data_IF_019540954032
#
_entry.id   IF_019540954032
#
_cell.length_a   1.000
_cell.length_b   1.000
_cell.length_c   1.000
_cell.angle_alpha   90.00
_cell.angle_beta   90.00
_cell.angle_gamma   90.00
#
_symmetry.space_group_name_H-M   'P 1'
#
loop_
_entity.id
_entity.type
_entity.pdbx_description
1 polymer ?
#
# COMPACT_ATOMS: atom_id res chain seq x y z
N UNK A 1 64.80 -0.73 38.56
CA UNK A 1 63.91 0.11 37.39
C UNK A 1 63.04 -1.01 36.43
N UNK A 2 62.06 -1.12 37.12
CA UNK A 2 61.18 -2.44 36.01
C UNK A 2 59.68 -1.82 35.94
N UNK A 3 59.66 -2.52 33.89
CA UNK A 3 58.69 -2.42 33.49
C UNK A 3 57.32 -2.18 34.07
N UNK A 4 56.30 -1.46 33.28
CA UNK A 4 55.06 -1.84 32.69
C UNK A 4 54.89 -1.57 31.66
N UNK A 5 54.18 -2.54 30.54
CA UNK A 5 53.46 -2.25 29.43
C UNK A 5 52.25 -1.94 29.71
N UNK A 6 51.32 -1.56 28.37
CA UNK A 6 50.69 -0.17 28.49
C UNK A 6 49.16 -0.49 28.77
N UNK A 7 48.89 0.71 29.57
CA UNK A 7 47.37 0.72 30.43
C UNK A 7 46.49 1.58 29.18
N UNK A 8 46.80 2.33 27.96
CA UNK A 8 45.82 2.84 27.27
C UNK A 8 45.27 2.52 26.17
N UNK A 9 45.12 0.77 25.36
CA UNK A 9 44.88 -0.07 24.77
C UNK A 9 43.83 -1.00 25.39
N UNK A 10 43.69 -1.46 26.65
CA UNK A 10 42.65 -2.60 27.14
C UNK A 10 41.83 -0.93 27.98
N UNK A 11 41.57 0.05 27.99
CA UNK A 11 40.32 0.62 28.93
C UNK A 11 39.39 1.40 27.81
N UNK A 12 39.88 1.12 26.49
CA UNK A 12 38.85 1.61 25.35
C UNK A 12 38.20 0.55 24.27
N UNK A 13 39.11 -0.89 25.22
CA UNK A 13 38.22 -2.09 24.65
C UNK A 13 37.08 -2.35 25.79
N UNK A 14 37.56 -1.92 26.79
CA UNK A 14 35.90 -2.12 28.34
C UNK A 14 35.42 -1.32 28.07
N UNK A 15 35.78 -0.11 27.36
CA UNK A 15 34.20 1.10 27.64
C UNK A 15 33.73 1.23 26.14
N UNK A 16 34.08 0.30 25.22
CA UNK A 16 33.11 -0.35 24.25
C UNK A 16 32.40 -1.62 24.47
N UNK A 17 32.77 -2.07 25.20
CA UNK A 17 32.22 -3.28 26.06
C UNK A 17 31.04 -3.14 26.78
N UNK A 18 31.09 -2.44 27.20
CA UNK A 18 30.40 -1.57 28.75
C UNK A 18 29.29 -0.73 28.00
N UNK A 19 29.08 -0.30 26.60
CA UNK A 19 28.13 0.51 25.94
C UNK A 19 27.40 -1.00 24.83
N UNK A 20 28.07 -1.64 24.78
CA UNK A 20 26.99 -2.79 24.12
C UNK A 20 26.36 -3.90 25.22
N UNK A 21 26.84 -4.25 26.41
CA UNK A 21 26.28 -5.15 27.52
C UNK A 21 25.33 -5.03 28.07
N UNK A 22 25.18 -3.73 28.27
CA UNK A 22 23.64 -3.06 28.78
C UNK A 22 22.27 -2.99 28.39
N UNK A 23 22.70 -3.89 27.20
CA UNK A 23 21.31 -4.13 26.73
C UNK A 23 20.03 -5.30 28.12
N UNK A 24 19.19 -4.91 28.29
CA UNK A 24 18.18 -5.48 28.68
C UNK A 24 18.13 -5.87 30.29
N UNK A 25 16.80 -5.29 30.56
CA UNK A 25 16.18 -5.06 31.90
C UNK A 25 15.82 -3.83 33.32
N UNK A 26 14.89 -3.31 33.32
CA UNK A 26 14.88 -2.54 34.60
C UNK A 26 15.40 -1.13 34.12
N UNK A 27 14.70 -0.35 34.26
CA UNK A 27 13.28 -0.01 35.55
C UNK A 27 12.79 1.06 34.70
N UNK A 28 11.16 1.67 35.63
CA UNK A 28 10.53 2.64 35.18
C UNK A 28 11.40 4.31 35.17
N UNK A 29 12.49 4.56 35.04
CA UNK A 29 12.58 5.83 35.60
C UNK A 29 13.63 6.43 34.91
N UNK A 30 14.03 5.58 33.93
CA UNK A 30 15.21 6.43 32.53
C UNK A 30 14.34 7.53 31.77
N UNK A 31 13.17 8.56 32.13
CA UNK A 31 12.51 9.08 31.05
C UNK A 31 13.36 10.73 31.49
N UNK A 32 14.77 10.96 31.88
CA UNK A 32 15.31 11.92 32.45
C UNK A 32 16.07 13.05 30.78
N UNK A 33 16.31 12.14 29.48
CA UNK A 33 17.04 13.04 28.79
C UNK A 33 16.12 13.44 27.39
N UNK A 34 15.08 12.92 27.42
CA UNK A 34 14.15 13.76 26.30
C UNK A 34 13.97 15.66 26.81
N UNK A 35 13.43 16.36 25.98
CA UNK A 35 13.05 17.58 26.35
C UNK A 35 11.86 17.49 26.91
N UNK A 36 11.99 18.07 28.33
CA UNK A 36 10.65 18.02 29.23
C UNK A 36 9.12 18.13 28.48
N UNK A 37 8.68 19.28 27.44
CA UNK A 37 8.17 19.70 26.57
C UNK A 37 7.42 18.58 25.50
N UNK A 38 8.59 17.55 25.26
CA UNK A 38 7.96 16.38 24.34
C UNK A 38 7.14 15.44 25.50
N UNK A 39 7.76 15.37 26.41
CA UNK A 39 7.21 14.37 27.94
C UNK A 39 5.80 14.73 27.86
N UNK A 40 5.62 15.77 28.41
CA UNK A 40 4.46 16.63 28.54
C UNK A 40 3.15 16.65 27.49
N UNK A 41 3.17 16.63 26.31
CA UNK A 41 2.66 16.68 25.22
C UNK A 41 2.02 15.13 24.94
N UNK A 42 2.88 13.98 25.54
CA UNK A 42 2.82 12.45 25.45
C UNK A 42 2.05 12.12 26.14
N UNK A 43 2.37 12.57 27.34
CA UNK A 43 1.13 11.90 28.54
C UNK A 43 -0.11 12.51 28.24
N UNK A 44 -0.76 13.50 27.79
CA UNK A 44 -1.94 14.31 27.91
C UNK A 44 -2.96 13.87 26.67
N UNK A 45 -2.49 13.36 25.33
CA UNK A 45 -3.17 12.64 24.24
C UNK A 45 -3.45 11.16 24.53
N UNK A 46 -3.29 10.28 25.67
CA UNK A 46 -3.34 9.06 25.90
C UNK A 46 -5.14 8.75 26.57
N UNK A 47 -5.81 9.11 25.87
CA UNK A 47 -7.50 9.23 26.84
C UNK A 47 -8.15 7.56 26.38
N UNK A 48 -6.84 6.38 25.87
CA UNK A 48 -7.99 4.93 25.81
C UNK A 48 -6.77 4.58 26.41
N UNK A 49 -6.03 4.55 27.64
CA UNK A 49 -5.16 3.79 28.59
C UNK A 49 -5.90 2.38 28.81
N UNK A 50 -7.67 2.31 28.37
CA UNK A 50 -8.49 1.12 28.73
C UNK A 50 -8.76 -0.29 28.44
N UNK A 51 -7.70 -0.57 27.06
CA UNK A 51 -7.56 -1.55 26.22
C UNK A 51 -6.90 -2.29 26.70
N UNK A 52 -6.44 -2.69 28.04
CA UNK A 52 -4.93 -3.49 28.59
C UNK A 52 -5.70 -4.73 28.55
N UNK A 53 -5.93 -5.62 27.70
CA UNK A 53 -6.04 -6.92 27.50
C UNK A 53 -5.15 -8.25 26.51
N UNK A 54 -4.72 -7.64 25.81
CA UNK A 54 -3.65 -8.18 24.46
C UNK A 54 -2.51 -7.45 24.39
N UNK A 55 -1.29 -8.01 24.40
CA UNK A 55 -0.03 -8.21 24.26
C UNK A 55 -0.05 -8.74 22.59
N UNK A 56 0.77 -8.33 22.27
CA UNK A 56 1.54 -9.10 20.80
C UNK A 56 0.44 -8.74 19.50
N UNK A 57 -0.04 -7.34 18.98
CA UNK A 57 -0.86 -7.26 18.20
C UNK A 57 -0.07 -6.65 16.48
N UNK A 58 1.22 -6.15 16.46
CA UNK A 58 1.86 -6.04 15.44
C UNK A 58 3.23 -7.12 15.03
N UNK A 59 3.44 -7.26 14.17
CA UNK A 59 4.30 -7.93 13.46
C UNK A 59 4.93 -7.11 12.54
N UNK A 60 6.12 -5.86 12.45
CA UNK A 60 6.70 -5.72 11.62
C UNK A 60 7.28 -6.46 10.27
N UNK A 61 6.99 -6.50 9.08
CA UNK A 61 8.07 -7.26 7.90
C UNK A 61 8.84 -6.27 7.65
N UNK A 62 10.16 -6.25 7.75
CA UNK A 62 11.35 -5.29 7.22
C UNK A 62 11.42 -6.08 5.91
N UNK A 63 11.49 -6.03 4.31
CA UNK A 63 11.79 -6.37 3.51
C UNK A 63 12.55 -5.19 2.76
N UNK A 64 14.02 -5.67 2.92
CA UNK A 64 14.99 -5.02 2.82
C UNK A 64 15.55 -4.34 1.39
N UNK A 65 15.27 -3.03 0.41
CA UNK A 65 15.68 -2.99 -0.62
C UNK A 65 17.53 -3.31 -0.74
N UNK A 66 18.16 -3.84 -1.71
CA UNK A 66 19.84 -4.04 -1.81
C UNK A 66 20.33 -2.48 -1.81
N UNK A 67 20.02 -1.62 -2.45
CA UNK A 67 20.49 -0.35 -2.67
C UNK A 67 20.26 0.70 -1.70
N UNK A 68 19.38 0.27 -0.58
CA UNK A 68 19.21 0.91 1.08
C UNK A 68 19.10 -0.05 2.05
N UNK A 69 20.31 -1.09 2.14
CA UNK A 69 20.18 -1.61 3.02
C UNK A 69 20.91 -1.15 4.14
N UNK A 70 22.03 -0.58 4.19
CA UNK A 70 22.63 -0.17 4.84
C UNK A 70 21.86 1.20 6.00
N UNK A 71 20.72 1.35 5.54
CA UNK A 71 19.63 1.96 6.36
C UNK A 71 18.33 1.58 7.49
N UNK A 72 18.54 0.51 7.34
CA UNK A 72 17.94 -0.79 8.03
C UNK A 72 17.57 -0.56 9.59
N UNK A 73 19.15 0.05 10.19
CA UNK A 73 19.47 0.64 11.27
C UNK A 73 18.81 1.37 11.77
N UNK A 74 18.19 2.80 11.03
CA UNK A 74 17.00 3.75 10.90
C UNK A 74 15.88 3.45 10.96
N UNK A 75 15.81 2.43 10.20
CA UNK A 75 14.18 2.00 10.19
C UNK A 75 14.00 1.15 11.70
N UNK A 76 15.04 0.38 12.15
CA UNK A 76 14.48 -0.19 13.57
C UNK A 76 14.34 0.73 14.38
N UNK A 77 15.26 1.64 14.54
CA UNK A 77 15.02 2.36 15.81
C UNK A 77 14.39 3.05 15.98
N UNK A 78 13.96 3.84 14.24
CA UNK A 78 12.47 4.47 14.09
C UNK A 78 11.34 3.56 14.61
N UNK A 79 10.91 2.46 14.39
CA UNK A 79 10.08 1.43 14.97
C UNK A 79 10.43 1.10 16.79
N UNK A 80 11.29 1.13 17.25
CA UNK A 80 11.59 1.19 18.69
C UNK A 80 11.34 2.06 19.62
N UNK A 81 11.30 3.68 18.62
CA UNK A 81 11.23 4.93 19.55
C UNK A 81 9.75 5.84 19.07
N UNK A 82 8.72 5.02 18.64
CA UNK A 82 7.27 5.46 17.70
C UNK A 82 6.63 4.65 18.05
N UNK A 83 6.97 2.75 18.23
CA UNK A 83 5.93 2.37 18.31
C UNK A 83 5.14 2.13 19.78
N UNK A 84 4.07 2.13 20.07
CA UNK A 84 3.55 1.31 22.01
C UNK A 84 4.32 0.05 21.86
N UNK A 85 5.26 -0.28 22.87
CA UNK A 85 5.67 -1.67 23.62
C UNK A 85 4.54 -2.42 23.35
N UNK A 86 3.64 -2.28 23.84
CA UNK A 86 2.47 -3.05 24.25
C UNK A 86 1.79 -3.49 23.21
N UNK A 87 1.55 -2.93 22.22
CA UNK A 87 1.24 -3.29 20.97
C UNK A 87 2.14 -4.26 20.12
N UNK A 88 3.37 -4.24 19.93
CA UNK A 88 4.42 -4.03 18.85
C UNK A 88 4.83 -5.50 19.27
N UNK A 89 4.94 -6.80 18.79
CA UNK A 89 4.72 -8.33 18.89
C UNK A 89 6.30 -8.37 18.56
N UNK A 90 6.47 -8.39 17.43
CA UNK A 90 7.95 -8.89 16.54
C UNK A 90 8.32 -7.81 15.85
N UNK A 91 9.93 -7.96 15.12
CA UNK A 91 10.66 -7.35 14.03
C UNK A 91 11.05 -8.52 12.80
N UNK A 92 10.23 -8.73 11.79
CA UNK A 92 11.20 -9.82 11.28
C UNK A 92 11.70 -8.81 10.28
N UNK A 93 13.15 -9.58 9.93
CA UNK A 93 14.13 -9.09 8.80
C UNK A 93 13.92 -9.41 7.88
N UNK A 94 13.50 -10.00 6.82
CA UNK A 94 13.71 -11.05 5.47
C UNK A 94 14.96 -10.39 4.67
N UNK A 95 16.23 -11.08 5.10
CA UNK A 95 17.23 -10.70 4.21
C UNK A 95 17.67 -11.63 2.98
N UNK A 96 17.24 -11.05 2.23
CA UNK A 96 17.14 -11.53 1.00
C UNK A 96 18.95 -11.71 0.32
N UNK A 97 19.45 -12.22 -0.09
CA UNK A 97 20.98 -12.16 -0.35
C UNK A 97 20.95 -11.01 -1.61
N UNK A 98 21.24 -10.20 -1.37
CA UNK A 98 22.39 -9.21 -2.01
C UNK A 98 23.39 -9.36 -2.06
N UNK A 99 23.89 -10.62 -2.43
CA UNK A 99 25.40 -10.59 -2.43
C UNK A 99 26.22 -9.72 -3.36
N UNK A 100 25.76 -9.09 -4.65
CA UNK A 100 26.35 -8.10 -5.59
C UNK A 100 26.16 -6.94 -4.81
N UNK A 101 25.85 -6.62 -3.85
CA UNK A 101 26.20 -5.23 -2.82
C UNK A 101 27.28 -5.19 -2.30
N UNK A 102 28.01 -6.40 -1.98
CA UNK A 102 29.17 -6.70 -0.81
C UNK A 102 28.69 -6.57 0.54
N UNK A 103 27.48 -5.89 0.75
CA UNK A 103 26.91 -5.59 2.40
C UNK A 103 25.89 -6.87 2.89
N UNK A 104 26.55 -7.79 3.59
CA UNK A 104 25.86 -8.81 4.05
C UNK A 104 24.97 -7.46 5.29
N UNK A 105 24.11 -7.99 5.39
CA UNK A 105 22.65 -6.90 6.40
C UNK A 105 23.16 -7.48 8.01
N UNK A 106 22.96 -8.82 8.14
CA UNK A 106 23.65 -9.79 9.33
C UNK A 106 24.79 -8.97 9.87
N UNK A 107 26.08 -8.87 9.06
CA UNK A 107 27.11 -7.99 9.60
C UNK A 107 26.81 -6.53 9.48
N UNK A 108 25.94 -6.38 9.00
CA UNK A 108 25.64 -4.85 8.95
C UNK A 108 25.25 -4.54 10.26
N UNK A 109 23.89 -5.52 10.37
CA UNK A 109 23.31 -5.09 11.97
C UNK A 109 24.35 -5.24 13.22
N UNK A 110 24.80 -6.09 13.42
CA UNK A 110 26.16 -6.65 14.31
C UNK A 110 25.16 -6.90 15.32
N UNK A 111 25.98 -7.14 16.52
CA UNK A 111 25.65 -8.14 18.24
C UNK A 111 24.48 -6.61 18.09
N UNK A 112 24.26 -5.43 17.97
CA UNK A 112 23.41 -4.66 18.63
C UNK A 112 22.03 -5.16 18.13
N UNK A 113 21.84 -5.72 17.50
CA UNK A 113 20.34 -6.58 17.35
C UNK A 113 20.27 -7.41 17.13
N UNK A 114 21.04 -8.46 17.27
CA UNK A 114 20.98 -10.01 17.26
C UNK A 114 20.98 -11.02 18.30
N UNK A 115 20.81 -10.08 19.51
CA UNK A 115 20.66 -10.49 20.63
C UNK A 115 19.12 -10.00 21.00
N UNK A 116 18.60 -9.42 20.56
CA UNK A 116 17.20 -8.85 21.15
C UNK A 116 16.11 -10.00 20.47
N UNK A 117 15.48 -10.38 21.56
CA UNK A 117 14.13 -11.49 21.53
C UNK A 117 13.05 -10.50 20.35
N UNK A 118 13.14 -9.70 19.92
CA UNK A 118 12.11 -8.75 19.57
C UNK A 118 12.49 -8.47 17.83
N UNK A 119 13.82 -9.04 17.50
CA UNK A 119 13.95 -9.36 16.40
C UNK A 119 14.50 -10.42 15.93
N UNK A 120 14.03 -10.74 14.73
CA UNK A 120 14.28 -12.14 14.11
C UNK A 120 15.12 -11.85 12.51
N UNK A 121 15.79 -12.35 11.99
CA UNK A 121 16.48 -12.34 10.49
C UNK A 121 15.96 -13.39 10.52
N UNK A 122 15.53 -13.91 8.88
CA UNK A 122 15.27 -14.58 8.13
C UNK A 122 15.78 -14.68 6.57
N UNK A 123 17.15 -15.25 6.62
CA UNK A 123 18.07 -15.68 5.15
C UNK A 123 17.15 -16.23 4.34
N UNK A 124 16.97 -15.99 3.25
CA UNK A 124 16.40 -16.44 1.98
C UNK A 124 17.06 -15.74 0.53
N UNK A 125 17.24 -16.76 -0.24
CA UNK A 125 17.67 -16.80 -1.58
C UNK A 125 16.50 -16.14 -2.88
N UNK A 126 15.40 -16.60 -2.07
CA UNK A 126 14.14 -15.54 -2.80
C UNK A 126 14.83 -14.34 -3.41
N UNK A 127 13.90 -13.72 -4.15
CA UNK A 127 14.34 -12.68 -5.12
C UNK A 127 12.69 -11.55 -5.20
N UNK A 128 11.60 -12.06 -5.36
CA UNK A 128 10.90 -11.83 -5.80
C UNK A 128 9.95 -11.04 -4.60
N UNK A 129 9.32 -9.90 -5.04
CA UNK A 129 8.64 -9.06 -3.69
C UNK A 129 7.20 -9.88 -3.07
N UNK A 130 6.52 -10.92 -3.80
CA UNK A 130 5.49 -11.25 -3.29
C UNK A 130 5.85 -12.60 -2.72
N UNK A 131 7.03 -13.60 -2.80
CA UNK A 131 7.43 -14.33 -2.15
C UNK A 131 8.10 -14.25 -0.63
N UNK A 132 8.49 -12.46 -0.74
CA UNK A 132 9.54 -12.25 0.73
C UNK A 132 8.37 -11.84 1.25
N UNK A 133 7.28 -11.46 1.52
CA UNK A 133 6.11 -10.85 1.61
C UNK A 133 5.52 -12.44 2.26
N UNK A 134 5.37 -13.30 1.52
CA UNK A 134 4.31 -14.38 1.81
C UNK A 134 5.95 -15.32 3.09
N UNK A 135 7.12 -14.91 2.77
CA UNK A 135 7.91 -15.48 3.46
C UNK A 135 7.89 -14.97 4.77
N UNK A 136 7.78 -13.37 5.23
CA UNK A 136 7.64 -12.52 6.01
C UNK A 136 6.32 -13.01 6.78
N UNK A 137 5.16 -12.73 5.73
CA UNK A 137 3.84 -13.15 6.62
C UNK A 137 4.42 -14.99 7.39
N UNK A 138 4.56 -16.12 6.88
CA UNK A 138 4.21 -17.35 7.48
C UNK A 138 5.15 -17.43 8.32
N UNK A 139 6.64 -16.42 8.65
CA UNK A 139 6.83 -16.36 10.02
C UNK A 139 6.49 -15.57 11.30
N UNK A 140 5.51 -14.65 10.55
CA UNK A 140 4.50 -13.33 11.70
C UNK A 140 3.84 -14.35 12.36
N UNK A 141 3.62 -13.71 13.86
CA UNK A 141 2.44 -14.38 14.56
C UNK A 141 1.99 -13.11 15.12
N UNK A 142 1.85 -12.19 15.08
CA UNK A 142 0.90 -10.67 15.40
C UNK A 142 -0.27 -11.17 14.44
N UNK A 143 -1.05 -10.81 15.15
CA UNK A 143 -2.76 -10.54 14.33
C UNK A 143 -2.54 -9.23 13.06
N UNK A 144 -1.68 -7.90 13.13
CA UNK A 144 -1.72 -7.53 12.33
C UNK A 144 -0.16 -7.60 11.62
N UNK A 145 -0.22 -7.65 10.40
CA UNK A 145 1.37 -7.67 9.83
C UNK A 145 1.34 -6.30 9.07
N UNK A 146 2.70 -5.23 8.96
CA UNK A 146 3.02 -4.43 8.41
C UNK A 146 4.46 -4.79 7.60
N UNK A 147 4.32 -4.56 6.76
CA UNK A 147 5.31 -4.41 5.31
C UNK A 147 5.54 -2.97 5.45
N UNK A 148 7.35 -3.15 5.62
CA UNK A 148 7.94 -1.93 5.47
C UNK A 148 9.39 -2.13 4.59
N UNK A 149 9.82 -1.46 3.60
CA UNK A 149 11.30 -1.19 3.08
C UNK A 149 12.37 -0.81 4.41
N UNK A 150 13.48 -1.42 3.95
CA UNK A 150 14.59 -0.62 5.02
C UNK A 150 15.20 0.09 4.97
N UNK A 151 14.41 1.03 4.39
CA UNK A 151 14.71 2.79 4.69
C UNK A 151 13.24 3.23 4.74
N UNK A 152 12.73 3.49 6.43
CA UNK A 152 11.74 3.57 6.48
C UNK A 152 11.39 4.68 8.14
N UNK A 153 11.35 5.69 7.85
CA UNK A 153 10.82 6.84 8.88
C UNK A 153 9.38 6.61 8.91
N UNK A 154 9.01 6.25 11.07
CA UNK A 154 7.56 6.02 11.20
C UNK A 154 7.77 7.11 11.78
N UNK A 155 5.97 7.70 11.27
CA UNK A 155 5.22 8.89 12.40
C UNK A 155 4.84 8.21 13.56
N UNK A 156 4.92 9.29 14.47
CA UNK A 156 4.06 9.23 15.55
C UNK A 156 2.45 8.64 15.58
N UNK A 157 2.33 8.10 16.89
CA UNK A 157 1.10 7.28 16.60
C UNK A 157 0.29 6.36 15.79
N UNK A 158 1.50 5.75 14.66
CA UNK A 158 1.25 5.14 13.51
C UNK A 158 0.27 3.92 13.81
N UNK A 159 0.04 3.39 14.75
CA UNK A 159 -0.66 2.05 15.10
C UNK A 159 -2.10 2.45 15.25
N UNK A 160 -2.19 3.39 15.64
CA UNK A 160 -4.06 3.16 16.49
C UNK A 160 -4.78 3.68 14.85
N UNK A 161 -4.44 5.06 14.20
CA UNK A 161 -5.01 4.62 12.60
C UNK A 161 -4.92 3.39 12.03
N UNK A 162 -4.07 2.69 11.81
CA UNK A 162 -4.00 1.25 11.08
C UNK A 162 -5.05 0.31 11.82
N UNK A 163 -4.99 -0.08 13.53
CA UNK A 163 -5.65 -0.67 13.86
C UNK A 163 -7.26 0.04 14.17
N UNK A 164 -7.55 0.79 13.86
CA UNK A 164 -8.99 2.07 13.11
C UNK A 164 -9.28 1.29 12.45
N UNK A 165 -8.90 1.44 11.23
CA UNK A 165 -8.69 0.92 9.95
C UNK A 165 -9.49 -0.55 9.97
N UNK A 166 -8.28 -1.46 10.50
CA UNK A 166 -8.74 -2.94 10.09
C UNK A 166 -9.64 -3.25 11.16
N UNK A 167 -10.11 -2.71 12.13
CA UNK A 167 -11.10 -2.74 13.18
C UNK A 167 -12.50 -2.65 12.64
N UNK A 168 -12.69 -1.78 11.41
CA UNK A 168 -13.44 -1.53 11.01
C UNK A 168 -14.15 -2.70 9.93
N UNK A 169 -13.04 -3.02 9.32
CA UNK A 169 -13.38 -4.25 7.84
C UNK A 169 -11.65 -4.95 8.38
N UNK A 170 -11.72 -6.05 8.91
CA UNK A 170 -10.55 -7.06 8.94
C UNK A 170 -9.98 -7.31 7.32
N UNK A 171 -11.01 -7.29 6.84
CA UNK A 171 -10.80 -8.01 5.21
C UNK A 171 -10.19 -6.36 4.23
N UNK A 172 -9.17 -5.91 5.36
CA UNK A 172 -8.71 -4.62 4.14
C UNK A 172 -7.20 -4.63 4.14
N UNK A 173 -6.93 -4.24 3.22
CA UNK A 173 -5.02 -3.78 2.72
C UNK A 173 -5.29 -2.10 3.08
N UNK A 174 -4.51 -1.72 4.22
CA UNK A 174 -4.25 -0.48 4.76
C UNK A 174 -3.29 0.22 4.21
N UNK A 175 -3.21 1.48 3.36
CA UNK A 175 -1.97 1.82 2.81
C UNK A 175 -1.85 3.46 3.45
N UNK A 176 -0.68 3.52 3.69
CA UNK A 176 -0.27 4.77 4.66
C UNK A 176 -0.17 5.78 3.26
N UNK A 177 -0.04 7.20 3.57
CA UNK A 177 0.46 8.38 2.46
C UNK A 177 2.34 8.09 3.02
N UNK A 178 3.16 8.77 1.84
CA UNK A 178 4.08 8.83 2.15
C UNK A 178 4.90 10.08 1.76
N UNK A 179 5.75 10.88 2.50
CA UNK A 179 7.05 11.51 2.14
C UNK A 179 8.22 11.23 2.24
N UNK A 180 8.98 12.23 1.26
CA UNK A 180 10.64 12.09 0.83
C UNK A 180 11.17 12.32 2.21
N UNK A 181 11.82 11.85 2.82
CA UNK A 181 13.00 11.46 3.36
C UNK A 181 14.37 12.29 3.10
N UNK A 182 14.64 13.38 3.91
CA UNK A 182 16.19 14.07 4.16
C UNK A 182 17.14 12.75 4.16
N UNK A 183 17.81 12.72 3.72
CA UNK A 183 18.97 11.46 3.67
C UNK A 183 20.23 11.73 4.44
N UNK A 184 20.52 13.29 4.32
CA UNK A 184 21.92 13.62 5.24
C UNK A 184 21.26 14.06 6.60
N UNK A 185 19.89 14.52 6.85
CA UNK A 185 19.49 14.86 7.74
C UNK A 185 18.47 13.50 8.74
N UNK A 186 17.97 12.19 8.61
CA UNK A 186 17.39 11.91 8.63
C UNK A 186 15.99 12.26 9.14
N UNK A 187 15.26 13.17 8.44
CA UNK A 187 13.92 13.69 8.95
C UNK A 187 13.05 13.81 8.22
N UNK A 188 11.80 13.91 8.03
CA UNK A 188 10.77 14.00 7.30
C UNK A 188 10.83 15.47 6.56
N UNK A 189 10.84 15.35 5.22
CA UNK A 189 11.15 16.66 4.41
C UNK A 189 10.28 17.46 4.14
N UNK A 190 10.62 19.02 4.44
CA UNK A 190 9.75 19.63 4.93
C UNK A 190 8.79 20.69 3.58
N UNK A 191 9.93 20.01 2.43
CA UNK A 191 9.63 20.86 1.25
C UNK A 191 8.83 20.09 0.29
N UNK A 192 9.16 18.87 0.42
CA UNK A 192 8.17 17.72 -0.70
C UNK A 192 6.80 17.30 -0.43
N UNK A 193 6.05 17.50 -0.81
CA UNK A 193 4.60 16.75 -1.20
C UNK A 193 4.48 15.30 -0.33
N UNK A 194 3.59 15.51 0.33
CA UNK A 194 2.64 13.86 0.61
C UNK A 194 2.68 13.27 -1.03
N UNK A 195 2.75 12.28 -0.86
CA UNK A 195 2.43 11.24 -1.96
C UNK A 195 1.35 10.36 -1.46
N UNK A 196 0.29 10.18 -2.06
CA UNK A 196 -0.54 9.05 -2.28
C UNK A 196 -0.37 8.12 -3.27
N UNK A 197 -0.06 6.41 -2.21
CA UNK A 197 0.21 5.69 -3.52
C UNK A 197 -0.84 5.15 -4.35
N UNK A 198 -2.13 6.02 -4.59
CA UNK A 198 -3.08 5.40 -5.01
C UNK A 198 -2.78 5.52 -6.49
N UNK A 199 -3.19 4.48 -7.44
CA UNK A 199 -3.07 4.06 -8.70
C UNK A 199 -4.53 3.60 -9.38
N UNK A 200 -4.70 4.24 -10.65
CA UNK A 200 -5.79 3.80 -11.52
C UNK A 200 -5.26 3.17 -12.91
N UNK A 201 -6.04 2.71 -13.41
CA UNK A 201 -5.70 2.58 -14.90
C UNK A 201 -6.42 3.60 -15.87
N UNK A 202 -6.12 3.87 -16.88
CA UNK A 202 -6.53 4.86 -17.89
C UNK A 202 -7.21 4.22 -18.97
N UNK A 203 -8.09 4.57 -20.20
CA UNK A 203 -8.34 3.61 -21.11
C UNK A 203 -7.43 2.84 -22.03
N UNK A 204 -6.56 3.18 -22.24
CA UNK A 204 -5.18 2.03 -22.74
C UNK A 204 -4.89 1.05 -21.87
N UNK A 205 -5.42 1.40 -20.41
CA UNK A 205 -4.58 0.21 -19.60
C UNK A 205 -3.16 0.67 -18.93
N UNK A 206 -3.10 1.99 -18.83
CA UNK A 206 -1.78 2.22 -18.47
C UNK A 206 -2.07 2.83 -17.21
N UNK A 207 -1.00 2.96 -16.21
CA UNK A 207 -0.59 2.90 -14.42
C UNK A 207 -0.73 4.30 -14.69
N UNK A 208 -1.69 5.60 -13.71
CA UNK A 208 -2.04 6.57 -13.70
C UNK A 208 -2.40 6.73 -11.81
N UNK A 209 -1.38 8.15 -11.52
CA UNK A 209 -1.65 7.72 -10.22
C UNK A 209 -3.14 8.86 -10.02
N UNK A 210 -4.10 8.89 -8.79
CA UNK A 210 -5.09 9.20 -8.62
C UNK A 210 -5.44 10.38 -7.64
N UNK A 211 -6.24 11.66 -7.79
CA UNK A 211 -6.06 12.28 -6.32
C UNK A 211 -7.01 12.30 -5.75
N UNK A 212 -7.70 11.94 -5.33
CA UNK A 212 -9.24 11.57 -4.80
C UNK A 212 -9.38 11.53 -3.72
N UNK A 213 -10.03 12.39 -3.09
CA UNK A 213 -10.45 12.40 -1.42
C UNK A 213 -10.74 11.13 -0.40
N UNK A 214 -11.80 10.26 -1.28
CA UNK A 214 -12.24 8.83 -0.55
C UNK A 214 -11.19 8.12 -0.17
N UNK A 215 -11.25 7.42 1.21
CA UNK A 215 -10.35 6.48 1.51
C UNK A 215 -10.38 5.07 0.60
N UNK A 216 -11.10 5.06 -0.34
CA UNK A 216 -10.98 4.07 -0.88
C UNK A 216 -9.89 4.13 -1.79
N UNK A 217 -9.07 2.79 -2.38
CA UNK A 217 -7.64 2.89 -3.26
C UNK A 217 -8.19 1.86 -3.89
N UNK A 218 -7.62 2.19 -5.61
CA UNK A 218 -8.35 1.18 -6.86
C UNK A 218 -7.11 0.04 -6.65
N UNK A 219 -6.21 0.55 -6.52
CA UNK A 219 -4.63 0.02 -6.37
C UNK A 219 -3.71 0.93 -5.90
N UNK A 220 -2.88 0.35 -4.98
CA UNK A 220 -1.43 0.91 -4.73
C UNK A 220 0.16 0.61 -5.36
N UNK A 221 0.81 1.38 -4.83
CA UNK A 221 1.91 1.14 -5.09
C UNK A 221 2.70 1.37 -4.10
N UNK A 222 3.03 0.87 -3.22
CA UNK A 222 3.97 1.39 -1.87
C UNK A 222 4.24 -0.23 -1.31
N UNK A 223 5.73 0.21 -0.88
CA UNK A 223 6.07 -1.31 0.24
C UNK A 223 5.83 -1.43 1.15
N UNK A 224 5.04 -0.14 2.04
CA UNK A 224 4.31 -0.07 3.13
C UNK A 224 2.80 -0.34 3.29
N UNK A 225 2.53 -1.56 3.75
CA UNK A 225 1.32 -1.66 3.99
C UNK A 225 0.67 -2.63 5.19
N UNK A 226 -0.76 -2.01 5.82
CA UNK A 226 -0.67 -3.40 6.95
C UNK A 226 -1.86 -4.39 6.49
N UNK A 227 -1.94 -5.42 6.84
CA UNK A 227 -3.05 -6.16 6.73
C UNK A 227 -3.50 -7.02 7.94
N UNK A 228 -4.89 -7.70 8.16
CA UNK A 228 -4.65 -8.77 9.17
C UNK A 228 -3.84 -10.24 8.92
N UNK A 229 -3.50 -11.00 9.67
CA UNK A 229 -2.74 -12.43 9.46
C UNK A 229 -3.86 -13.17 8.85
N UNK A 230 -4.94 -12.82 9.32
CA UNK A 230 -5.73 -13.65 8.58
C UNK A 230 -6.61 -12.97 7.26
N UNK A 231 -6.87 -12.21 7.13
CA UNK A 231 -6.75 -11.53 5.23
C UNK A 231 -5.51 -12.46 4.87
N UNK A 232 -4.14 -11.68 5.31
CA UNK A 232 -3.50 -12.24 4.28
C UNK A 232 -3.35 -13.86 3.99
N UNK A 233 -3.79 -14.63 4.69
CA UNK A 233 -3.30 -16.25 4.86
C UNK A 233 -4.86 -16.49 3.85
N UNK A 234 -5.78 -15.62 3.57
CA UNK A 234 -6.97 -15.69 2.69
C UNK A 234 -6.11 -15.45 1.39
N UNK A 235 -5.38 -14.12 1.38
CA UNK A 235 -5.38 -13.81 0.06
C UNK A 235 -4.07 -14.15 -1.05
N UNK A 236 -3.65 -14.79 -0.01
CA UNK A 236 -2.22 -14.97 -0.64
C UNK A 236 -2.26 -16.78 -1.09
N UNK A 237 -3.27 -17.50 -1.13
CA UNK A 237 -3.93 -18.27 -1.83
C UNK A 237 -4.00 -18.55 -3.41
N UNK A 238 -4.01 -17.03 -3.59
CA UNK A 238 -3.65 -16.69 -4.97
C UNK A 238 -2.28 -16.29 -5.91
N UNK A 239 -1.22 -16.32 -4.68
CA UNK A 239 0.01 -16.07 -5.04
C UNK A 239 0.92 -17.35 -5.40
N UNK A 240 1.06 -17.39 -6.89
CA UNK A 240 2.07 -18.80 -6.68
C UNK A 240 3.75 -17.90 -7.37
N UNK A 241 4.88 -19.08 -7.29
CA UNK A 241 6.05 -18.60 -7.96
C UNK A 241 5.56 -17.86 -9.56
N UNK A 242 4.66 -18.45 -10.16
CA UNK A 242 4.71 -17.91 -11.49
C UNK A 242 4.15 -16.64 -11.74
N UNK A 243 3.35 -16.24 -10.95
CA UNK A 243 2.26 -15.30 -10.76
C UNK A 243 3.20 -13.92 -10.35
N UNK A 244 4.22 -14.58 -8.71
CA UNK A 244 5.22 -13.74 -8.53
C UNK A 244 6.59 -13.39 -9.11
N UNK A 245 7.05 -14.20 -10.40
CA UNK A 245 7.32 -14.17 -11.27
C UNK A 245 7.35 -13.42 -12.42
N UNK A 246 6.07 -13.58 -12.97
CA UNK A 246 5.37 -12.47 -13.60
C UNK A 246 5.48 -10.73 -13.03
N UNK A 247 5.10 -10.80 -11.86
CA UNK A 247 4.77 -9.14 -11.47
C UNK A 247 5.91 -8.45 -10.78
N UNK A 248 7.02 -9.65 -10.11
CA UNK A 248 7.82 -8.99 -9.13
C UNK A 248 7.89 -7.99 -8.03
N UNK A 249 7.94 -6.86 -8.71
CA UNK A 249 8.11 -5.69 -7.93
C UNK A 249 6.33 -5.22 -8.05
N UNK A 250 5.89 -5.14 -8.84
CA UNK A 250 4.67 -4.61 -9.07
C UNK A 250 3.50 -5.97 -8.75
N UNK A 251 3.90 -6.67 -7.98
CA UNK A 251 2.80 -7.86 -7.25
C UNK A 251 1.94 -6.78 -5.92
N UNK A 252 1.96 -5.59 -5.90
CA UNK A 252 0.94 -4.93 -5.27
C UNK A 252 -0.20 -4.60 -6.24
N UNK A 253 -0.20 -4.13 -7.40
CA UNK A 253 -1.34 -3.91 -8.14
C UNK A 253 -2.39 -5.45 -8.31
N UNK A 254 -1.63 -6.40 -8.22
CA UNK A 254 -2.21 -8.30 -8.13
C UNK A 254 -2.92 -7.95 -6.58
N UNK A 255 -2.73 -7.73 -5.77
CA UNK A 255 -2.72 -8.01 -4.36
C UNK A 255 -4.24 -7.06 -4.37
N UNK A 256 -3.88 -5.81 -4.68
CA UNK A 256 -4.85 -4.95 -4.52
C UNK A 256 -6.41 -4.99 -5.29
N UNK A 257 -6.41 -5.80 -6.26
CA UNK A 257 -7.47 -5.86 -7.67
C UNK A 257 -8.39 -7.12 -6.93
N UNK A 258 -6.99 -8.26 -6.66
CA UNK A 258 -7.53 -9.73 -5.62
C UNK A 258 -8.39 -9.51 -4.12
N UNK A 259 -7.88 -8.34 -3.61
CA UNK A 259 -8.59 -8.04 -2.57
C UNK A 259 -10.26 -7.49 -2.44
N UNK A 260 -10.18 -6.52 -3.51
CA UNK A 260 -11.72 -6.06 -4.13
C UNK A 260 -12.25 -7.46 -4.21
N UNK A 261 -11.81 -8.20 -5.28
CA UNK A 261 -12.63 -9.05 -6.31
C UNK A 261 -12.91 -10.54 -4.94
N UNK A 262 -12.37 -10.30 -3.94
CA UNK A 262 -12.64 -11.44 -3.15
C UNK A 262 -13.50 -11.18 -1.84
N UNK A 263 -14.25 -9.70 -2.16
CA UNK A 263 -14.92 -8.96 -0.93
C UNK A 263 -14.06 -8.58 -0.24
N UNK A 264 -13.18 -8.37 -0.12
CA UNK A 264 -12.21 -7.00 0.72
C UNK A 264 -12.31 -5.86 0.52
N UNK A 265 -11.41 -4.82 1.02
CA UNK A 265 -11.02 -3.74 0.27
C UNK A 265 -9.65 -3.60 0.54
N UNK A 266 -9.24 -2.13 -0.65
CA UNK A 266 -7.92 -1.34 -0.85
C UNK A 266 -8.19 -0.22 0.80
N UNK A 267 -7.97 0.39 1.49
CA UNK A 267 -8.21 1.81 1.79
C UNK A 267 -6.66 2.35 2.22
N UNK A 268 -6.86 3.48 2.30
CA UNK A 268 -5.85 4.49 2.42
C UNK A 268 -5.91 5.67 3.44
N UNK A 269 -5.04 5.66 5.02
CA UNK A 269 -5.06 6.58 5.69
C UNK A 269 -5.03 8.14 5.33
N UNK A 270 -5.33 8.85 5.73
CA UNK A 270 -4.98 10.14 4.86
C UNK A 270 -4.00 11.06 6.07
N UNK A 271 -4.37 10.85 7.03
CA UNK A 271 -3.43 11.54 8.27
C UNK A 271 -2.14 11.05 8.29
N UNK A 272 -2.05 9.72 8.20
CA UNK A 272 -0.88 8.93 8.26
C UNK A 272 0.06 8.73 7.55
N UNK A 273 1.40 9.52 7.27
CA UNK A 273 2.55 9.56 6.61
C UNK A 273 3.70 9.15 6.92
N UNK A 274 4.24 8.00 6.01
CA UNK A 274 5.72 7.66 6.75
C UNK A 274 6.86 8.34 5.67
N UNK A 275 8.18 8.09 5.85
CA UNK A 275 8.99 8.80 5.71
C UNK A 275 9.59 7.31 4.83
N UNK A 276 10.26 7.90 3.33
CA UNK A 276 10.83 6.72 2.77
C UNK A 276 11.91 7.82 1.71
N UNK A 277 12.93 6.99 0.98
CA UNK A 277 14.22 7.49 0.63
C UNK A 277 13.46 7.29 -1.23
N UNK A 278 13.04 6.54 -1.13
CA UNK A 278 12.31 6.48 -2.57
C UNK A 278 11.26 6.69 -3.12
N UNK A 279 10.46 7.28 -4.40
CA UNK A 279 9.43 7.22 -5.16
C UNK A 279 9.22 7.01 -6.10
N UNK A 280 9.56 6.21 -6.61
CA UNK A 280 9.58 5.25 -8.26
C UNK A 280 8.37 4.49 -8.56
N UNK A 281 7.25 4.49 -9.22
CA UNK A 281 6.12 3.58 -9.56
C UNK A 281 6.59 3.28 -11.23
N UNK A 282 7.25 2.24 -11.14
CA UNK A 282 7.17 1.92 -13.09
C UNK A 282 5.94 1.29 -13.72
N UNK A 283 5.47 1.59 -14.59
CA UNK A 283 4.91 1.57 -15.67
C UNK A 283 4.50 -0.02 -15.90
N UNK A 284 3.84 -0.96 -15.43
CA UNK A 284 3.67 -2.42 -15.81
C UNK A 284 3.81 -2.62 -17.12
N UNK A 285 4.37 -3.91 -17.19
CA UNK A 285 4.96 -4.08 -18.51
C UNK A 285 3.40 -4.89 -19.16
N UNK A 286 3.24 -5.38 -20.95
CA UNK A 286 2.46 -5.67 -21.50
C UNK A 286 1.47 -7.07 -21.03
N UNK A 287 2.64 -8.05 -20.15
CA UNK A 287 2.55 -9.07 -19.61
C UNK A 287 1.71 -8.91 -18.44
N UNK A 288 2.51 -8.10 -17.52
CA UNK A 288 1.38 -7.79 -16.22
C UNK A 288 0.44 -7.35 -16.63
N UNK A 289 -0.05 -6.21 -17.58
CA UNK A 289 -1.39 -5.97 -17.95
C UNK A 289 -2.55 -6.67 -18.40
N UNK A 290 -2.10 -7.19 -19.70
CA UNK A 290 -2.57 -8.77 -19.49
C UNK A 290 -2.92 -9.84 -18.71
N UNK A 291 -2.43 -10.35 -17.76
CA UNK A 291 -3.30 -10.98 -16.58
C UNK A 291 -3.43 -9.90 -15.23
N UNK A 292 -3.17 -9.16 -15.41
CA UNK A 292 -4.63 -7.84 -14.20
C UNK A 292 -5.70 -8.12 -14.90
N UNK A 293 -6.11 -7.49 -16.59
CA UNK A 293 -7.00 -7.57 -17.27
C UNK A 293 -7.94 -8.93 -17.35
N UNK A 294 -7.58 -9.63 -17.61
CA UNK A 294 -7.69 -11.17 -17.74
C UNK A 294 -8.43 -12.13 -16.05
N UNK A 295 -7.44 -11.51 -15.21
CA UNK A 295 -7.47 -12.52 -13.56
C UNK A 295 -8.61 -11.60 -13.14
N UNK A 296 -8.84 -10.00 -13.37
CA UNK A 296 -9.94 -8.74 -12.10
C UNK A 296 -10.43 -8.39 -12.82
N UNK A 297 -10.77 -7.98 -14.33
CA UNK A 297 -11.87 -7.11 -14.94
C UNK A 297 -12.76 -7.75 -15.50
N UNK A 298 -13.80 -7.11 -15.34
CA UNK A 298 -15.05 -7.65 -15.62
C UNK A 298 -14.77 -7.60 -17.48
N UNK A 299 -16.00 -8.33 -17.75
CA UNK A 299 -16.01 -8.75 -19.33
C UNK A 299 -16.30 -7.15 -20.24
N UNK A 300 -17.40 -6.28 -19.84
CA UNK A 300 -17.73 -4.94 -20.23
C UNK A 300 -16.67 -4.15 -20.35
N UNK A 301 -15.66 -4.09 -19.39
CA UNK A 301 -14.99 -2.91 -18.86
C UNK A 301 -13.57 -3.17 -19.70
N UNK A 302 -13.37 -4.56 -19.57
CA UNK A 302 -11.91 -5.55 -20.42
C UNK A 302 -12.35 -4.73 -22.35
N UNK A 303 -13.82 -5.08 -22.98
CA UNK A 303 -13.41 -5.08 -24.25
C UNK A 303 -13.54 -3.52 -24.21
N UNK A 304 -14.08 -2.24 -23.76
CA UNK A 304 -13.57 -1.24 -23.45
C UNK A 304 -12.06 -1.10 -23.75
N UNK A 305 -11.88 -1.45 -23.02
CA UNK A 305 -9.96 -1.40 -22.77
C UNK A 305 -9.41 -1.73 -23.39
N UNK A 306 -9.40 -3.50 -24.75
CA UNK A 306 -9.25 -3.75 -25.94
C UNK A 306 -9.21 -2.94 -27.03
N UNK A 307 -10.72 -2.02 -26.89
CA UNK A 307 -11.11 -1.14 -28.04
C UNK A 307 -10.08 0.21 -28.03
N UNK A 308 -9.80 0.35 -26.69
CA UNK A 308 -8.99 1.88 -26.73
C UNK A 308 -7.20 1.19 -26.78
N UNK A 309 -7.11 0.05 -26.54
CA UNK A 309 -5.33 0.08 -26.04
C UNK A 309 -5.03 -1.00 -27.45
N UNK A 310 -4.69 -0.70 -28.74
CA UNK A 310 -4.51 -1.35 -30.05
C UNK A 310 -3.17 -2.13 -29.63
N UNK A 311 -2.31 -1.68 -29.06
CA UNK A 311 -0.73 -2.23 -28.49
C UNK A 311 -1.32 -3.45 -27.39
N UNK A 312 -2.34 -3.15 -26.71
CA UNK A 312 -2.28 -4.82 -25.61
C UNK A 312 -3.41 -5.28 -26.49
N UNK A 313 -4.01 -5.09 -27.29
CA UNK A 313 -5.18 -5.60 -28.19
C UNK A 313 -4.01 -6.62 -28.97
N UNK A 314 -3.32 -5.83 -29.83
CA UNK A 314 -2.13 -6.75 -30.38
C UNK A 314 -1.31 -7.40 -29.99
N UNK A 315 -0.61 -7.47 -28.60
CA UNK A 315 0.15 -8.27 -27.95
C UNK A 315 -0.37 -9.62 -27.37
N UNK A 316 -2.02 -9.64 -27.02
CA UNK A 316 -2.88 -10.59 -26.24
C UNK A 316 -3.27 -11.26 -27.46
N UNK A 317 -3.26 -11.01 -28.58
CA UNK A 317 -3.73 -11.90 -29.77
C UNK A 317 -2.38 -12.60 -30.31
N UNK A 318 -1.06 -12.39 -30.14
CA UNK A 318 -0.19 -12.82 -30.15
C UNK A 318 0.52 -13.47 -29.39
N UNK A 319 0.22 -13.54 -28.15
CA UNK A 319 0.46 -14.42 -26.70
C UNK A 319 0.59 -15.52 -27.14
N UNK A 320 1.90 -16.68 -26.61
CA UNK A 320 1.94 -17.93 -26.70
C UNK A 320 0.47 -18.69 -25.85
N UNK A 321 0.70 -19.74 -26.56
CA UNK A 321 -0.64 -20.82 -25.92
C UNK A 321 0.05 -21.19 -24.34
N UNK A 322 1.25 -21.27 -24.06
CA UNK A 322 1.12 -21.70 -22.55
C UNK A 322 1.64 -20.80 -21.72
N UNK A 323 1.15 -19.52 -22.17
CA UNK A 323 0.84 -18.02 -21.18
C UNK A 323 -0.82 -18.13 -21.11
N UNK A 324 -1.33 -18.74 -22.20
CA UNK A 324 -2.89 -18.87 -22.51
C UNK A 324 -3.46 -20.17 -21.33
N UNK A 325 -2.71 -21.16 -20.96
CA UNK A 325 -2.79 -22.23 -20.09
C UNK A 325 -2.52 -21.52 -18.77
N UNK A 326 -1.83 -20.94 -18.62
CA UNK A 326 -1.16 -19.99 -16.80
C UNK A 326 -2.51 -19.33 -16.90
N UNK A 327 -2.85 -18.38 -18.18
CA UNK A 327 -4.04 -17.68 -17.58
C UNK A 327 -5.00 -18.21 -16.99
N UNK A 328 -5.49 -19.44 -17.93
CA UNK A 328 -7.00 -20.41 -17.90
C UNK A 328 -7.05 -20.73 -15.94
N UNK A 329 -5.42 -21.78 -16.08
CA UNK A 329 -5.33 -22.13 -14.77
C UNK A 329 -5.73 -20.96 -13.34
N UNK A 330 -4.95 -20.03 -14.01
CA UNK A 330 -5.32 -18.89 -12.96
C UNK A 330 -6.93 -18.51 -12.18
N UNK A 331 -7.90 -18.09 -13.49
CA UNK A 331 -9.29 -18.33 -13.92
C UNK A 331 -9.94 -19.12 -12.87
N UNK A 332 -9.69 -20.58 -13.08
CA UNK A 332 -10.17 -21.88 -12.15
C UNK A 332 -9.70 -21.23 -10.73
N UNK A 333 -8.48 -21.13 -10.20
CA UNK A 333 -8.20 -20.76 -8.78
C UNK A 333 -9.12 -19.72 -8.27
N UNK A 334 -9.20 -18.48 -9.27
CA UNK A 334 -10.02 -17.64 -8.45
C UNK A 334 -11.56 -17.65 -8.40
N UNK A 335 -12.07 -18.49 -9.08
CA UNK A 335 -13.39 -18.78 -8.70
C UNK A 335 -13.52 -20.15 -7.99
N UNK A 336 -12.18 -20.97 -7.53
CA UNK A 336 -12.32 -21.87 -6.54
C UNK A 336 -12.13 -21.53 -5.02
N UNK A 337 -11.81 -20.26 -5.09
CA UNK A 337 -11.43 -19.31 -4.06
C UNK A 337 -12.96 -18.32 -3.67
N UNK A 338 -13.74 -18.32 -4.67
CA UNK A 338 -14.27 -17.13 -4.84
C UNK A 338 -14.45 -16.25 -4.85
N UNK A 339 -13.36 -15.82 -5.53
CA UNK A 339 -12.40 -14.51 -5.59
C UNK A 339 -12.49 -13.63 -7.27
N UNK A 340 -14.15 -14.36 -7.61
CA UNK A 340 -14.67 -13.61 -8.72
C UNK A 340 -16.15 -12.68 -9.07
N UNK A 341 -15.38 -12.01 -7.92
CA UNK A 341 -16.38 -10.63 -7.78
C UNK A 341 -15.97 -9.73 -8.37
N UNK A 342 -15.91 -9.59 -10.09
CA UNK A 342 -15.32 -8.67 -10.60
C UNK A 342 -16.31 -6.80 -10.56
N UNK A 343 -17.61 -7.27 -10.54
CA UNK A 343 -18.85 -5.96 -10.36
C UNK A 343 -18.41 -5.46 -8.91
N UNK A 344 -17.48 -5.69 -8.41
CA UNK A 344 -17.36 -5.03 -7.10
C UNK A 344 -16.36 -3.83 -7.33
N UNK A 345 -15.43 -4.18 -7.73
CA UNK A 345 -14.07 -3.38 -8.14
C UNK A 345 -14.82 -2.31 -9.17
N UNK A 346 -15.67 -2.48 -10.28
CA UNK A 346 -16.79 -1.71 -11.32
C UNK A 346 -17.54 -0.47 -10.33
N UNK A 347 -18.11 -1.12 -9.77
CA UNK A 347 -19.29 -0.56 -8.99
C UNK A 347 -18.56 0.00 -8.01
N UNK A 348 -17.51 -0.06 -7.19
CA UNK A 348 -16.76 0.66 -6.43
C UNK A 348 -15.98 1.83 -6.64
N UNK A 349 -15.49 2.03 -7.71
CA UNK A 349 -14.89 2.68 -8.55
C UNK A 349 -15.12 2.84 -10.16
N UNK A 350 -16.91 3.12 -10.11
CA UNK A 350 -17.74 3.43 -11.10
C UNK A 350 -17.52 5.38 -11.79
N UNK A 351 -17.21 5.71 -10.74
CA UNK A 351 -16.69 7.55 -11.02
C UNK A 351 -15.42 7.88 -11.40
N UNK A 352 -14.73 6.93 -11.28
CA UNK A 352 -12.87 6.88 -11.48
C UNK A 352 -12.85 6.17 -12.83
N UNK A 353 -13.71 4.89 -12.79
CA UNK A 353 -13.48 4.27 -14.40
C UNK A 353 -14.19 5.12 -15.67
N UNK A 354 -15.60 6.01 -15.05
CA UNK A 354 -15.97 6.86 -15.99
C UNK A 354 -15.28 8.33 -16.21
N UNK A 355 -14.87 8.24 -15.33
CA UNK A 355 -13.90 9.54 -16.08
C UNK A 355 -12.48 9.43 -16.75
N UNK A 356 -11.94 8.33 -16.54
CA UNK A 356 -11.12 7.59 -17.60
C UNK A 356 -11.85 6.95 -19.08
N UNK A 357 -12.45 7.00 -19.35
CA UNK A 357 -13.53 6.73 -20.51
C UNK A 357 -13.85 5.15 -20.48
N UNK A 358 -13.65 4.34 -19.13
CA UNK A 358 -13.56 3.34 -19.51
C UNK A 358 -15.07 2.38 -19.17
N UNK A 359 -16.21 3.04 -18.49
CA UNK A 359 -17.29 2.96 -18.86
C UNK A 359 -17.91 4.29 -18.75
N UNK A 360 -19.05 4.05 -19.42
CA UNK A 360 -20.37 4.53 -19.38
C UNK A 360 -20.69 5.37 -18.46
N UNK A 361 -21.04 6.39 -17.99
CA UNK A 361 -22.07 7.36 -16.93
C UNK A 361 -23.37 6.67 -17.39
N UNK A 362 -24.32 6.37 -16.43
CA UNK A 362 -25.51 6.26 -16.30
C UNK A 362 -26.31 7.14 -16.76
N UNK A 363 -26.58 7.30 -17.81
CA UNK A 363 -27.07 7.92 -18.78
C UNK A 363 -28.83 8.31 -19.13
N UNK A 364 -29.37 9.14 -18.14
CA UNK A 364 -30.97 8.82 -17.54
C UNK A 364 -31.61 10.42 -17.71
N UNK A 365 -33.14 10.17 -18.15
CA UNK A 365 -33.80 11.64 -17.96
C UNK A 365 -34.26 11.92 -16.51
N UNK A 366 -34.28 13.20 -15.81
CA UNK A 366 -34.64 13.53 -14.56
C UNK A 366 -36.14 14.39 -15.15
N UNK A 367 -37.16 13.25 -14.28
CA UNK A 367 -38.02 13.41 -14.47
C UNK A 367 -38.91 14.74 -12.73
N UNK A 368 -39.04 15.69 -13.43
CA UNK A 368 -39.69 16.80 -12.49
C UNK A 368 -40.94 16.07 -11.85
N UNK A 369 -41.21 15.49 -10.02
CA UNK A 369 -42.61 14.94 -10.03
C UNK A 369 -43.50 15.64 -10.11
N UNK A 370 -43.59 17.17 -9.67
CA UNK A 370 -44.55 18.02 -9.69
C UNK A 370 -45.60 17.92 -11.26
N UNK A 371 -44.98 17.47 -12.13
CA UNK A 371 -45.91 17.72 -13.56
C UNK A 371 -44.96 16.32 -14.99
N UNK A 372 -44.50 15.71 -13.99
CA UNK A 372 -43.58 14.77 -15.24
C UNK A 372 -43.16 14.87 -16.46
N UNK A 373 -42.35 16.37 -16.17
CA UNK A 373 -41.90 16.98 -17.45
C UNK A 373 -40.20 16.06 -17.14
N UNK A 374 -39.51 16.33 -18.21
CA UNK A 374 -37.69 16.17 -18.15
C UNK A 374 -37.55 17.58 -17.68
N UNK A 375 -35.88 17.39 -17.03
CA UNK A 375 -35.23 18.47 -17.75
C UNK A 375 -34.77 18.24 -18.94
N UNK A 376 -34.82 19.30 -19.48
CA UNK A 376 -33.68 20.03 -21.23
C UNK A 376 -33.15 21.03 -20.85
N UNK A 377 -31.94 20.66 -21.61
CA UNK A 377 -30.94 21.66 -21.56
C UNK A 377 -30.77 21.99 -23.35
N UNK A 378 -31.07 23.43 -22.97
CA UNK A 378 -31.06 24.36 -24.13
C UNK A 378 -30.00 25.37 -24.53
N UNK A 379 -29.03 24.96 -25.47
CA UNK A 379 -28.15 25.90 -25.89
C UNK A 379 -27.63 24.70 -27.16
N UNK A 380 -26.30 25.57 -27.80
CA UNK A 380 -25.72 24.74 -28.78
C UNK A 380 -24.47 24.26 -28.63
N UNK A 381 -24.62 23.08 -28.71
CA UNK A 381 -23.53 22.71 -27.93
C UNK A 381 -22.10 22.41 -29.15
N UNK A 382 -22.66 23.24 -30.66
CA UNK A 382 -21.71 22.95 -31.68
C UNK A 382 -21.29 24.17 -31.31
N UNK A 383 -21.57 25.56 -30.72
CA UNK A 383 -20.29 26.31 -30.72
C UNK A 383 -19.58 26.13 -29.33
N UNK A 384 -18.34 25.91 -30.02
CA UNK A 384 -17.01 26.38 -28.95
C UNK A 384 -17.06 27.54 -28.37
N UNK A 385 -16.98 27.61 -26.96
CA UNK A 385 -17.14 28.64 -25.96
C UNK A 385 -18.74 29.07 -25.32
N UNK A 386 -19.74 28.66 -25.85
CA UNK A 386 -20.84 29.36 -24.65
C UNK A 386 -20.74 28.80 -23.44
N UNK A 387 -20.71 29.35 -22.94
CA UNK A 387 -20.88 28.97 -21.34
C UNK A 387 -21.90 29.26 -20.66
N UNK A 388 -23.32 29.64 -21.55
CA UNK A 388 -24.57 29.77 -20.91
C UNK A 388 -25.61 28.76 -21.01
N UNK A 389 -25.67 28.04 -20.31
CA UNK A 389 -26.87 26.74 -21.13
C UNK A 389 -27.82 27.08 -20.13
N UNK A 390 -29.11 26.80 -20.34
CA UNK A 390 -30.45 26.82 -20.13
C UNK A 390 -31.08 25.75 -19.46
N UNK A 391 -31.34 25.02 -18.24
CA UNK A 391 -32.12 24.23 -18.18
C UNK A 391 -33.45 24.26 -17.84
N UNK A 392 -34.41 23.60 -18.52
CA UNK A 392 -36.12 23.58 -18.97
C UNK A 392 -36.89 22.65 -18.25
N UNK A 393 -38.04 22.77 -18.14
CA UNK A 393 -38.83 21.64 -17.94
C UNK A 393 -39.56 21.51 -19.62
N UNK A 394 -39.64 20.01 -19.98
CA UNK A 394 -40.51 20.12 -21.38
C UNK A 394 -40.50 18.48 -21.38
N UNK A 395 -41.71 18.23 -22.28
CA UNK A 395 -42.03 16.64 -22.18
C UNK A 395 -40.93 16.25 -22.76
N UNK A 396 -41.21 14.71 -21.54
CA UNK A 396 -39.78 13.48 -21.88
C UNK A 396 -40.21 13.34 -23.36
N UNK A 397 -39.20 13.01 -24.33
CA UNK A 397 -38.34 12.73 -25.55
C UNK A 397 -37.81 11.35 -25.64
N UNK A 398 -37.95 9.81 -25.68
CA UNK A 398 -36.94 8.65 -25.52
C UNK A 398 -36.15 9.55 -26.61
N UNK A 399 -34.95 9.23 -26.49
CA UNK A 399 -33.57 9.23 -27.20
C UNK A 399 -33.29 10.55 -27.40
N UNK A 400 -33.76 12.06 -27.01
CA UNK A 400 -33.53 13.26 -26.80
C UNK A 400 -31.95 13.82 -26.03
N UNK A 401 -30.71 13.75 -26.60
CA UNK A 401 -29.69 13.79 -25.84
C UNK A 401 -29.75 15.06 -25.04
N UNK A 402 -30.49 16.26 -25.37
CA UNK A 402 -30.17 17.37 -24.63
C UNK A 402 -31.59 16.81 -22.88
N UNK A 403 -32.04 15.69 -22.65
CA UNK A 403 -32.90 15.46 -21.98
C UNK A 403 -32.12 14.13 -20.77
N UNK A 404 -30.74 14.13 -21.36
CA UNK A 404 -30.21 12.62 -20.86
C UNK A 404 -28.76 13.54 -20.09
N UNK A 405 -28.93 13.30 -18.78
CA UNK A 405 -28.07 13.82 -17.43
C UNK A 405 -27.41 12.16 -17.23
N UNK A 406 -25.81 12.82 -16.71
CA UNK A 406 -25.71 11.43 -15.90
C UNK A 406 -25.58 12.65 -14.33
N UNK A 407 -25.59 11.56 -13.12
CA UNK A 407 -25.09 12.51 -11.67
C UNK A 407 -23.82 11.96 -11.80
N UNK A 408 -22.81 13.28 -11.25
CA UNK A 408 -21.04 12.95 -10.89
C UNK A 408 -22.02 12.88 -9.33
N UNK A 409 -21.04 11.54 -8.35
CA UNK A 409 -21.13 11.71 -7.11
C UNK A 409 -19.94 12.58 -6.39
N UNK A 410 -19.06 13.28 -7.11
CA UNK A 410 -18.56 14.59 -6.56
C UNK A 410 -19.15 15.85 -6.56
N UNK A 411 -20.80 15.79 -5.96
CA UNK A 411 -21.52 16.97 -5.82
C UNK A 411 -21.53 17.83 -6.93
N UNK A 412 -21.05 17.54 -8.07
CA UNK A 412 -20.55 18.58 -8.98
C UNK A 412 -22.31 18.33 -10.62
N UNK A 413 -23.39 18.71 -10.38
CA UNK A 413 -24.18 18.53 -11.33
C UNK A 413 -23.49 19.26 -12.51
N UNK A 414 -22.82 18.81 -13.73
CA UNK A 414 -22.23 18.72 -14.59
C UNK A 414 -23.50 19.37 -16.13
#
# INVERSE_FOLDING_TARGET
>A
MRNAFPLGLAICYLMLKVALTTFVFGSKEEFTTLPRELINSWLEENEYAGLYGKSDIFSIVIIPDCEDNELIDVTINSILLTANRNLLHEIIIISNDCRDSGKDIKSHLGEKFLDKPLIKIIETELQELGELQNLGANNSTGEIILFVPSATLFPKNWMSPIMRSLSDNYKSIIVPRFKKLNKDKWTFSNNDPVYSPKMMFTKEFELTNIHTLDNKVPMFYSKIFAITKSWWLNISKLSDPTINLIFKTSINFDISLRSWNCGGRVAQIAELSFGVTKVKIPQPSLEIRQVLLESWIDEPTKQMIMNNSEKLANYMKLSSGLFEVLINKRKELIKEYECDQKLIFTSKFYNELSEFGLIEYPRSQIVFSGNGKCFTLIGNEKKSGEKNFELKLSECKPNENAQIFYIDNESKFI
#
